data_IF_216616020043
#
_entry.id   IF_216616020043
#
_cell.length_a   1.000
_cell.length_b   1.000
_cell.length_c   1.000
_cell.angle_alpha   90.00
_cell.angle_beta   90.00
_cell.angle_gamma   90.00
#
_symmetry.space_group_name_H-M   'P 1'
#
loop_
_entity.id
_entity.type
_entity.pdbx_description
1 polymer ?
#
# COMPACT_ATOMS: atom_id res chain seq x y z
N UNK A 1 -3.11 5.93 16.52
CA UNK A 1 -2.83 6.64 15.40
C UNK A 1 -3.27 8.22 15.79
N UNK A 2 -2.17 9.20 15.54
CA UNK A 2 -2.62 10.61 15.81
C UNK A 2 -2.86 11.33 14.52
N UNK A 3 -2.20 10.68 13.53
CA UNK A 3 -2.69 11.67 12.53
C UNK A 3 -2.38 10.61 11.08
N UNK A 4 -3.21 10.45 9.71
CA UNK A 4 -2.69 9.92 8.54
C UNK A 4 -2.85 11.15 7.51
N UNK A 5 -2.07 10.71 6.47
CA UNK A 5 -2.16 10.84 5.39
C UNK A 5 -1.72 10.07 4.10
N UNK A 6 -2.23 10.43 2.90
CA UNK A 6 -1.28 9.98 1.52
C UNK A 6 -1.58 10.82 0.56
N UNK A 7 -0.38 11.16 -0.41
CA UNK A 7 -0.91 11.25 -1.42
C UNK A 7 -2.01 10.96 -2.51
N UNK A 8 -2.63 11.36 -3.53
CA UNK A 8 -2.79 10.82 -4.84
C UNK A 8 -2.04 9.51 -5.39
N UNK A 9 -2.57 8.93 -5.60
CA UNK A 9 -2.13 7.53 -6.80
C UNK A 9 -2.12 7.88 -7.57
N UNK A 10 -0.52 7.50 -8.38
CA UNK A 10 -0.38 8.35 -9.69
C UNK A 10 -0.49 6.97 -10.40
N UNK A 11 -0.63 7.21 -12.05
CA UNK A 11 -0.86 6.11 -12.79
C UNK A 11 0.67 6.13 -13.33
N UNK A 12 0.87 4.87 -14.07
CA UNK A 12 2.25 4.77 -14.48
C UNK A 12 2.77 5.31 -15.74
N UNK A 13 3.78 6.53 -15.48
CA UNK A 13 3.87 7.10 -16.45
C UNK A 13 3.04 8.29 -16.23
N UNK A 14 2.26 8.73 -15.56
CA UNK A 14 1.33 9.70 -15.38
C UNK A 14 2.26 10.73 -15.04
N UNK A 15 1.26 11.33 -13.66
CA UNK A 15 1.77 12.95 -13.35
C UNK A 15 2.71 12.80 -12.52
N UNK A 16 2.95 11.76 -11.55
CA UNK A 16 4.62 11.56 -10.69
C UNK A 16 5.52 11.06 -11.53
N UNK A 17 5.10 10.32 -13.17
CA UNK A 17 6.32 9.89 -14.17
C UNK A 17 8.01 10.50 -13.75
N UNK A 18 7.95 11.90 -12.71
CA UNK A 18 9.50 12.33 -12.79
C UNK A 18 9.69 12.40 -11.40
N UNK A 19 8.88 12.29 -10.58
CA UNK A 19 9.07 12.99 -9.29
C UNK A 19 9.32 11.71 -8.28
N UNK A 20 10.79 11.53 -7.80
CA UNK A 20 10.90 11.14 -6.70
C UNK A 20 10.22 10.22 -5.48
N UNK A 21 9.95 8.89 -5.18
CA UNK A 21 9.35 8.54 -4.07
C UNK A 21 9.92 9.22 -3.27
N UNK A 22 10.85 10.27 -2.45
CA UNK A 22 11.00 10.52 -1.28
C UNK A 22 10.20 12.21 -1.26
N UNK A 23 9.84 12.39 -2.77
CA UNK A 23 9.23 14.30 -2.51
C UNK A 23 8.41 13.82 -2.10
N UNK A 24 7.80 12.97 -2.80
CA UNK A 24 6.05 11.93 -2.27
C UNK A 24 6.16 12.21 -0.76
N UNK A 25 7.08 10.99 -0.26
CA UNK A 25 7.34 11.07 1.00
C UNK A 25 7.41 12.44 1.91
N UNK A 26 8.04 13.18 1.53
CA UNK A 26 8.40 14.28 2.14
C UNK A 26 7.04 14.67 2.50
N UNK A 27 5.79 15.15 1.14
CA UNK A 27 4.67 15.94 1.45
C UNK A 27 3.82 15.02 2.38
N UNK A 28 3.99 13.50 2.49
CA UNK A 28 3.43 12.66 3.22
C UNK A 28 3.48 12.86 4.82
N UNK A 29 4.92 13.47 5.38
CA UNK A 29 5.88 13.69 6.61
C UNK A 29 5.28 15.26 6.69
N UNK A 30 4.85 16.06 5.87
CA UNK A 30 4.75 17.50 5.98
C UNK A 30 3.46 17.66 6.55
N UNK A 31 2.63 16.60 5.83
CA UNK A 31 1.10 16.35 6.38
C UNK A 31 0.92 15.87 7.81
N UNK A 32 1.70 14.80 7.48
CA UNK A 32 1.58 14.24 9.25
C UNK A 32 1.25 15.02 10.55
N UNK A 33 2.24 15.66 10.26
CA UNK A 33 2.82 16.88 11.24
C UNK A 33 2.13 17.90 11.91
N UNK A 34 1.88 18.86 10.51
CA UNK A 34 0.54 19.30 10.66
C UNK A 34 -1.05 19.16 10.86
N UNK A 35 -1.44 17.73 10.32
CA UNK A 35 -2.65 17.36 10.84
C UNK A 35 -2.80 16.80 12.41
N UNK A 36 -1.31 16.36 13.19
CA UNK A 36 -1.57 16.09 14.41
C UNK A 36 -1.51 17.04 15.52
N UNK A 37 -1.13 18.51 15.02
CA UNK A 37 -0.90 19.90 15.27
C UNK A 37 0.47 19.76 16.33
N UNK A 38 1.62 18.88 15.58
CA UNK A 38 2.33 18.95 16.50
C UNK A 38 3.96 19.91 16.12
N UNK A 39 4.75 19.88 16.86
CA UNK A 39 5.86 20.96 16.49
C UNK A 39 6.91 19.77 15.09
N UNK A 40 7.54 20.12 14.38
CA UNK A 40 8.22 19.44 13.70
C UNK A 40 9.49 18.01 14.54
N UNK A 41 10.04 19.27 15.11
CA UNK A 41 10.92 18.95 16.72
C UNK A 41 10.54 17.67 17.38
N UNK A 42 9.43 17.74 17.59
CA UNK A 42 8.81 16.24 18.54
C UNK A 42 9.04 15.03 17.95
N UNK A 43 9.23 14.93 16.64
CA UNK A 43 8.88 13.61 15.88
C UNK A 43 10.72 13.14 16.34
N UNK A 44 10.30 12.02 16.84
CA UNK A 44 11.74 11.42 17.21
C UNK A 44 12.26 10.51 16.02
N UNK A 45 11.09 9.64 15.20
CA UNK A 45 11.70 8.53 14.09
C UNK A 45 10.83 8.38 13.10
N UNK A 46 11.76 8.49 11.93
CA UNK A 46 10.89 7.99 10.68
C UNK A 46 10.73 6.80 9.96
N UNK A 47 10.16 5.61 9.68
CA UNK A 47 10.30 4.82 9.22
C UNK A 47 9.35 4.49 7.66
N UNK A 48 10.20 4.47 6.87
CA UNK A 48 9.31 4.51 5.57
C UNK A 48 9.76 3.25 4.46
N UNK A 49 8.44 2.48 4.15
CA UNK A 49 8.78 1.39 3.35
C UNK A 49 8.80 1.83 1.85
N UNK A 50 9.94 0.88 1.19
CA UNK A 50 10.02 1.22 -0.33
C UNK A 50 10.63 0.40 -1.00
N UNK A 51 10.36 -0.31 -2.28
CA UNK A 51 10.90 -1.33 -2.93
C UNK A 51 12.10 -1.42 -4.17
N UNK A 52 11.68 -0.45 -4.35
CA UNK A 52 12.14 0.32 -5.98
C UNK A 52 13.33 1.36 -5.12
N UNK A 53 14.21 1.20 -5.24
CA UNK A 53 15.07 1.92 -4.52
C UNK A 53 16.75 2.53 -5.37
N UNK A 54 16.36 1.30 -6.15
CA UNK A 54 17.85 1.50 -7.19
C UNK A 54 18.20 2.88 -7.69
N UNK A 55 19.07 3.60 -7.48
CA UNK A 55 19.60 4.66 -8.22
C UNK A 55 19.01 6.10 -7.47
N UNK A 56 18.30 5.65 -6.50
CA UNK A 56 17.41 7.09 -5.74
C UNK A 56 18.34 7.57 -4.97
N UNK A 57 19.52 7.67 -4.35
CA UNK A 57 20.62 8.19 -3.38
C UNK A 57 20.57 7.40 -2.62
N UNK A 58 21.60 7.68 -1.41
CA UNK A 58 21.28 7.24 0.03
C UNK A 58 19.88 6.90 0.58
N UNK A 59 19.49 6.22 1.15
CA UNK A 59 18.46 6.22 1.97
C UNK A 59 17.52 6.92 1.72
N UNK A 60 16.19 6.73 0.55
CA UNK A 60 15.27 7.83 0.10
C UNK A 60 14.44 8.26 1.74
N UNK A 61 14.50 7.32 2.54
CA UNK A 61 13.50 7.43 3.57
C UNK A 61 13.66 8.62 4.64
N UNK A 62 15.47 8.38 4.01
CA UNK A 62 16.31 9.60 5.22
C UNK A 62 15.98 10.92 4.26
N UNK A 63 16.22 10.81 3.37
CA UNK A 63 15.91 12.14 2.11
C UNK A 63 14.30 12.69 2.59
N UNK A 64 13.54 11.86 2.23
CA UNK A 64 12.15 12.56 2.99
C UNK A 64 11.59 13.24 4.14
N UNK A 65 12.70 12.52 5.07
CA UNK A 65 12.82 12.87 6.65
C UNK A 65 13.25 14.71 6.38
N UNK A 66 14.61 14.63 6.32
CA UNK A 66 15.46 15.87 6.18
C UNK A 66 14.62 16.43 4.95
N UNK A 67 14.14 16.38 3.53
CA UNK A 67 13.59 17.28 3.04
C UNK A 67 12.20 18.10 3.68
N UNK A 68 11.55 17.19 4.75
CA UNK A 68 10.43 17.58 5.40
C UNK A 68 10.32 18.52 6.40
N UNK A 69 12.03 18.76 6.80
CA UNK A 69 12.26 19.74 8.13
C UNK A 69 12.28 19.21 9.36
N UNK A 70 11.82 17.87 9.02
CA UNK A 70 12.38 16.78 10.31
C UNK A 70 13.31 16.78 11.09
N UNK A 71 13.64 16.98 12.46
CA UNK A 71 15.30 17.03 12.75
C UNK A 71 16.12 16.30 12.78
N UNK A 72 17.66 16.61 12.19
CA UNK A 72 18.68 16.06 11.71
C UNK A 72 19.30 15.05 12.95
N UNK A 73 18.84 15.14 13.89
CA UNK A 73 19.37 14.68 14.90
C UNK A 73 17.99 12.89 15.42
N UNK A 74 17.10 13.17 14.72
CA UNK A 74 15.90 12.12 15.12
C UNK A 74 16.19 11.12 13.55
N UNK A 75 16.96 9.52 13.55
CA UNK A 75 16.72 8.73 13.06
C UNK A 75 15.64 8.65 11.96
N UNK A 76 15.87 8.14 10.71
CA UNK A 76 14.98 8.11 9.74
C UNK A 76 15.35 6.98 9.20
N UNK A 77 14.81 5.55 8.24
CA UNK A 77 15.17 4.52 7.74
C UNK A 77 14.28 3.92 6.79
N UNK A 78 14.41 3.24 6.03
CA UNK A 78 13.74 2.06 5.00
C UNK A 78 13.75 0.95 5.50
N UNK A 79 12.39 0.59 5.00
CA UNK A 79 12.18 -0.99 5.19
C UNK A 79 11.56 -1.65 3.90
N UNK A 80 12.21 -2.56 3.36
CA UNK A 80 11.54 -3.78 2.24
C UNK A 80 10.92 -5.06 2.70
N UNK A 81 9.28 -4.72 2.50
CA UNK A 81 8.85 -6.37 2.86
C UNK A 81 7.75 -6.27 1.05
N UNK A 82 8.62 -6.16 0.23
CA UNK A 82 7.53 -5.95 -1.08
C UNK A 82 6.25 -5.16 -0.47
N UNK A 83 5.25 -5.58 -1.08
CA UNK A 83 3.89 -5.12 -1.03
C UNK A 83 3.58 -4.46 0.62
N UNK A 84 3.88 -4.90 1.38
CA UNK A 84 3.71 -4.87 2.71
C UNK A 84 4.38 -4.08 3.71
N UNK A 85 5.44 -3.38 3.01
CA UNK A 85 6.67 -2.33 3.51
C UNK A 85 5.92 -1.51 4.62
N UNK A 86 4.87 -0.50 3.83
CA UNK A 86 4.19 0.27 4.21
C UNK A 86 3.66 -0.04 5.57
N UNK A 87 2.41 -1.20 6.19
CA UNK A 87 1.85 -1.54 6.76
C UNK A 87 3.24 -2.12 8.09
N UNK A 88 4.00 -2.54 7.66
CA UNK A 88 4.89 -3.43 8.33
C UNK A 88 5.80 -1.83 9.14
N UNK A 89 6.16 -0.70 8.42
CA UNK A 89 6.15 0.16 8.70
C UNK A 89 5.73 0.40 9.99
N UNK A 90 4.93 0.78 10.18
CA UNK A 90 3.85 1.19 11.33
C UNK A 90 3.96 0.29 12.26
N UNK A 91 3.72 -1.33 11.57
CA UNK A 91 3.52 -1.98 12.94
C UNK A 91 5.46 -2.20 13.63
N UNK A 92 6.42 -1.89 13.04
CA UNK A 92 7.47 -1.50 13.65
C UNK A 92 7.94 -0.47 14.29
N UNK A 93 7.35 1.07 13.95
CA UNK A 93 6.95 2.31 14.80
C UNK A 93 6.03 1.82 15.83
N UNK A 94 5.30 1.41 16.19
CA UNK A 94 4.42 0.71 17.59
C UNK A 94 5.43 0.25 18.38
N UNK A 95 6.45 -1.03 17.87
CA UNK A 95 6.91 -1.83 18.37
C UNK A 95 8.21 -0.60 19.17
N UNK A 96 8.87 0.13 18.53
CA UNK A 96 10.01 1.07 18.72
C UNK A 96 9.20 2.34 20.26
N UNK A 97 7.88 2.38 19.96
CA UNK A 97 7.20 3.29 20.99
C UNK A 97 7.05 2.27 22.34
N UNK A 98 6.43 1.31 21.47
CA UNK A 98 6.24 0.50 23.11
C UNK A 98 7.32 -0.28 23.60
N UNK A 99 8.72 -0.30 23.43
CA UNK A 99 10.10 -0.41 24.01
C UNK A 99 10.45 0.96 24.73
N UNK A 100 9.95 2.17 24.10
CA UNK A 100 10.61 3.08 24.56
C UNK A 100 11.80 3.59 24.37
N UNK A 101 12.37 3.15 22.64
CA UNK A 101 13.21 3.44 21.71
C UNK A 101 12.79 5.05 21.00
N UNK A 102 11.60 5.12 20.96
CA UNK A 102 10.84 6.53 20.44
C UNK A 102 9.47 6.98 20.92
N UNK A 103 9.40 8.21 21.20
CA UNK A 103 7.99 8.68 21.82
C UNK A 103 7.32 8.94 20.72
N UNK A 104 7.45 9.52 19.32
CA UNK A 104 6.70 9.70 18.06
C UNK A 104 7.28 9.43 16.83
N UNK A 105 6.42 8.46 16.11
CA UNK A 105 7.28 8.03 15.12
C UNK A 105 6.02 8.25 13.43
N UNK A 106 6.77 8.86 12.82
CA UNK A 106 6.60 9.13 11.70
C UNK A 106 6.39 7.66 10.53
N UNK A 107 5.86 7.05 9.98
CA UNK A 107 5.81 5.56 9.97
C UNK A 107 4.69 5.06 8.67
N UNK A 108 5.51 4.93 7.56
CA UNK A 108 4.64 4.26 6.54
C UNK A 108 5.08 3.51 4.76
N UNK A 109 5.05 4.63 3.52
CA UNK A 109 5.90 3.74 2.74
C UNK A 109 5.74 5.14 1.41
N UNK A 110 6.57 4.73 0.53
CA UNK A 110 6.66 5.51 -0.55
C UNK A 110 6.78 4.83 -2.00
N UNK A 111 6.88 5.07 -3.16
CA UNK A 111 7.20 4.08 -4.23
C UNK A 111 6.68 5.31 -5.25
N UNK A 112 7.63 4.81 -6.42
CA UNK A 112 7.72 5.44 -7.87
C UNK A 112 8.38 4.16 -8.49
N UNK A 113 7.28 3.72 -9.29
CA UNK A 113 7.53 2.46 -10.30
C UNK A 113 7.63 3.16 -11.75
N UNK A 114 7.30 4.07 -11.52
CA UNK A 114 7.46 5.03 -12.98
C UNK A 114 9.07 5.13 -13.19
N UNK A 115 9.71 5.72 -12.06
CA UNK A 115 10.91 6.18 -12.10
C UNK A 115 12.13 4.90 -11.79
N UNK A 116 11.36 3.43 -11.70
CA UNK A 116 12.43 2.84 -11.44
C UNK A 116 13.14 2.72 -12.57
N UNK A 117 14.66 2.39 -12.27
CA UNK A 117 15.45 2.15 -13.47
C UNK A 117 15.35 1.08 -14.00
N UNK A 118 16.75 0.92 -15.15
CA UNK A 118 17.23 0.11 -16.15
C UNK A 118 18.23 -0.11 -15.84
N UNK A 119 18.78 -1.36 -15.00
CA UNK A 119 20.57 -1.64 -14.44
C UNK A 119 20.96 -2.70 -15.43
N UNK A 120 22.75 -2.36 -15.30
CA UNK A 120 23.47 -3.60 -15.73
C UNK A 120 24.13 -3.60 -14.85
N UNK A 121 25.22 -5.21 -15.05
CA UNK A 121 26.37 -4.71 -14.14
C UNK A 121 27.45 -5.31 -15.28
N UNK A 122 28.35 -3.87 -14.92
CA UNK A 122 29.38 -3.22 -15.32
C UNK A 122 30.60 -2.98 -14.88
N UNK A 123 30.58 -3.31 -13.48
CA UNK A 123 31.74 -3.05 -13.08
C UNK A 123 33.03 -4.33 -13.18
N UNK A 124 33.04 -5.15 -13.57
CA UNK A 124 33.53 -6.67 -14.44
C UNK A 124 33.88 -6.38 -15.56
N UNK A 125 33.38 -5.04 -16.20
CA UNK A 125 33.58 -4.55 -17.74
C UNK A 125 33.46 -5.67 -18.59
N UNK A 126 32.93 -5.29 -19.76
CA UNK A 126 32.01 -5.64 -20.95
C UNK A 126 33.03 -5.79 -22.05
N UNK A 127 33.70 -7.26 -22.50
CA UNK A 127 34.27 -7.21 -23.64
C UNK A 127 34.09 -7.31 -24.79
N UNK A 128 32.80 -8.10 -24.98
CA UNK A 128 31.96 -8.30 -26.70
C UNK A 128 30.87 -8.57 -26.43
N UNK A 129 30.04 -8.43 -27.60
CA UNK A 129 28.74 -8.89 -27.64
C UNK A 129 27.80 -7.98 -27.22
N UNK A 130 26.25 -7.99 -27.05
CA UNK A 130 25.18 -7.03 -26.26
C UNK A 130 25.10 -6.76 -25.00
N UNK A 131 24.55 -5.85 -24.55
CA UNK A 131 24.54 -5.46 -23.25
C UNK A 131 22.94 -5.68 -22.92
N UNK A 132 22.66 -6.26 -21.82
CA UNK A 132 21.46 -6.32 -21.25
C UNK A 132 21.17 -5.98 -20.57
N UNK A 133 19.82 -5.06 -20.21
CA UNK A 133 19.55 -3.84 -19.20
C UNK A 133 18.49 -4.88 -18.47
N UNK A 134 18.56 -4.76 -17.10
CA UNK A 134 17.37 -5.45 -16.23
C UNK A 134 16.48 -4.13 -15.72
N UNK A 135 15.16 -4.47 -16.38
CA UNK A 135 13.89 -3.56 -15.68
C UNK A 135 13.98 -4.14 -14.14
N UNK A 136 14.44 -3.00 -13.12
CA UNK A 136 14.39 -3.47 -11.40
C UNK A 136 12.90 -2.92 -11.09
N UNK A 137 11.92 -2.58 -12.15
CA UNK A 137 10.54 -2.60 -11.34
C UNK A 137 9.98 -4.08 -11.81
N UNK A 138 10.28 -4.63 -12.54
CA UNK A 138 9.97 -6.44 -12.95
C UNK A 138 11.06 -6.92 -12.11
N UNK A 139 11.86 -6.97 -11.99
CA UNK A 139 13.02 -8.09 -11.01
C UNK A 139 12.82 -7.84 -9.92
N UNK A 140 12.73 -6.81 -8.94
CA UNK A 140 12.79 -6.25 -7.92
C UNK A 140 11.27 -6.53 -7.13
N UNK A 141 10.35 -5.64 -7.86
CA UNK A 141 9.16 -5.88 -7.38
C UNK A 141 7.82 -6.61 -7.75
N UNK A 142 7.80 -7.22 -9.25
CA UNK A 142 7.12 -8.41 -9.89
C UNK A 142 7.35 -9.60 -10.45
N UNK A 143 8.84 -10.05 -9.96
CA UNK A 143 9.26 -11.07 -10.18
C UNK A 143 9.28 -12.31 -8.88
N UNK A 144 8.82 -13.57 -8.91
CA UNK A 144 9.09 -14.37 -8.10
C UNK A 144 10.41 -14.85 -8.30
N UNK A 145 11.33 -14.47 -7.22
CA UNK A 145 12.69 -14.55 -7.36
C UNK A 145 13.07 -16.29 -6.90
N UNK A 146 11.61 -17.41 -6.68
CA UNK A 146 12.00 -18.51 -6.02
C UNK A 146 11.71 -19.62 -7.12
N UNK A 147 10.43 -19.27 -7.75
CA UNK A 147 9.84 -19.72 -9.22
C UNK A 147 10.42 -19.11 -10.57
N UNK A 148 10.75 -17.90 -10.60
CA UNK A 148 11.12 -17.61 -11.52
C UNK A 148 9.97 -16.99 -12.90
N UNK A 149 9.05 -16.37 -12.10
CA UNK A 149 8.02 -15.88 -13.13
C UNK A 149 7.53 -14.72 -12.35
N UNK A 150 6.76 -14.19 -13.53
CA UNK A 150 5.94 -12.97 -13.00
C UNK A 150 5.07 -12.85 -11.88
N UNK A 151 4.77 -11.97 -10.71
CA UNK A 151 3.41 -12.34 -9.78
C UNK A 151 2.17 -12.86 -10.39
N UNK A 152 1.67 -12.52 -11.90
CA UNK A 152 0.35 -13.06 -12.25
C UNK A 152 0.38 -14.07 -12.59
N UNK A 153 1.29 -14.94 -12.73
CA UNK A 153 1.71 -16.20 -12.90
C UNK A 153 0.95 -16.79 -10.99
N UNK A 154 1.58 -16.12 -10.35
CA UNK A 154 1.33 -16.54 -8.49
C UNK A 154 -0.25 -16.56 -8.55
N UNK A 155 -1.02 -14.86 -9.12
CA UNK A 155 -2.84 -14.90 -8.74
C UNK A 155 -2.91 -16.07 -10.25
N UNK A 156 -2.13 -16.57 -10.92
CA UNK A 156 -2.93 -17.69 -12.19
C UNK A 156 -3.38 -18.91 -11.18
N UNK A 157 -2.24 -19.53 -10.42
CA UNK A 157 -2.03 -20.74 -9.62
C UNK A 157 -2.84 -20.52 -8.48
N UNK A 158 -3.31 -19.28 -7.62
CA UNK A 158 -4.48 -19.04 -6.53
C UNK A 158 -5.70 -19.40 -7.29
N UNK A 159 -6.00 -18.51 -8.43
CA UNK A 159 -7.10 -19.09 -9.44
C UNK A 159 -7.48 -20.24 -9.37
N UNK A 160 -6.49 -20.96 -9.80
CA UNK A 160 -6.71 -22.48 -9.95
C UNK A 160 -6.80 -23.41 -9.01
N UNK A 161 -6.14 -23.24 -8.12
CA UNK A 161 -6.38 -23.85 -6.63
C UNK A 161 -7.55 -23.55 -5.63
N UNK A 162 -8.03 -22.77 -6.03
CA UNK A 162 -9.05 -21.96 -5.14
C UNK A 162 -10.56 -21.58 -6.03
N UNK A 163 -10.38 -22.33 -7.40
CA UNK A 163 -11.32 -22.57 -8.34
C UNK A 163 -12.37 -21.09 -8.28
N UNK A 164 -11.13 -19.51 -8.72
CA UNK A 164 -11.41 -18.54 -8.79
C UNK A 164 -11.78 -18.66 -10.66
N UNK A 165 -13.14 -18.49 -10.94
CA UNK A 165 -13.51 -18.20 -12.26
C UNK A 165 -12.81 -16.70 -12.98
N UNK A 166 -12.92 -17.04 -14.65
CA UNK A 166 -12.57 -15.40 -14.83
C UNK A 166 -13.97 -14.47 -14.67
N UNK A 167 -14.86 -14.67 -14.45
CA UNK A 167 -15.95 -14.10 -14.59
C UNK A 167 -16.13 -13.80 -13.25
N UNK A 168 -15.75 -14.32 -12.13
CA UNK A 168 -15.71 -13.75 -10.74
C UNK A 168 -14.64 -12.81 -10.29
N UNK A 169 -13.20 -13.50 -11.40
CA UNK A 169 -12.22 -12.48 -11.19
C UNK A 169 -12.90 -10.97 -11.82
N UNK A 170 -13.83 -10.66 -12.88
CA UNK A 170 -13.89 -9.59 -13.46
C UNK A 170 -15.08 -9.01 -13.02
N UNK A 171 -15.85 -10.08 -12.33
CA UNK A 171 -17.21 -9.10 -11.17
C UNK A 171 -16.45 -8.53 -10.48
N UNK A 172 -15.22 -8.93 -9.66
CA UNK A 172 -14.79 -8.50 -8.29
C UNK A 172 -14.37 -7.39 -8.90
N UNK A 173 -13.42 -7.06 -10.34
CA UNK A 173 -13.21 -6.17 -10.61
C UNK A 173 -13.85 -5.20 -11.21
N UNK A 174 -15.06 -5.16 -11.59
CA UNK A 174 -15.93 -4.37 -11.97
C UNK A 174 -16.55 -3.41 -10.88
N UNK A 175 -16.71 -4.22 -9.45
CA UNK A 175 -17.33 -3.85 -8.18
C UNK A 175 -16.08 -2.85 -7.88
N UNK A 176 -15.12 -3.01 -7.68
CA UNK A 176 -13.74 -2.44 -7.21
C UNK A 176 -13.89 -1.33 -8.23
N UNK A 177 -13.90 -0.79 -9.27
CA UNK A 177 -13.98 0.31 -10.31
C UNK A 177 -15.28 1.15 -9.54
N UNK A 178 -16.40 0.73 -9.89
CA UNK A 178 -17.26 1.60 -9.39
C UNK A 178 -17.65 1.93 -7.79
N UNK A 179 -17.15 1.19 -7.04
CA UNK A 179 -16.94 1.17 -5.52
C UNK A 179 -15.75 2.67 -5.39
N UNK A 180 -15.17 2.63 -6.60
CA UNK A 180 -13.57 3.60 -6.41
C UNK A 180 -14.55 5.16 -6.93
N UNK A 181 -15.40 4.97 -8.26
CA UNK A 181 -15.68 5.94 -9.07
C UNK A 181 -17.06 6.59 -7.76
N UNK A 182 -17.73 5.98 -7.06
CA UNK A 182 -18.50 6.49 -6.45
C UNK A 182 -17.93 7.04 -5.27
N UNK A 183 -16.68 6.89 -4.57
CA UNK A 183 -16.05 7.38 -3.29
C UNK A 183 -15.86 8.34 -3.94
N UNK A 184 -15.12 8.51 -5.05
CA UNK A 184 -14.20 9.74 -6.11
C UNK A 184 -15.05 11.15 -5.85
N UNK A 185 -16.02 10.42 -6.49
CA UNK A 185 -17.26 11.30 -6.95
C UNK A 185 -18.51 12.37 -5.94
N UNK A 186 -18.38 11.29 -4.83
CA UNK A 186 -18.53 11.70 -3.33
C UNK A 186 -17.59 12.58 -2.06
N UNK A 187 -16.62 12.41 -2.75
CA UNK A 187 -15.25 13.40 -1.92
C UNK A 187 -14.84 12.35 -0.87
N UNK A 188 -14.58 11.09 -1.05
CA UNK A 188 -14.41 10.03 0.32
C UNK A 188 -13.05 9.89 0.41
N UNK A 189 -12.15 10.23 -0.45
CA UNK A 189 -10.52 10.45 -0.23
C UNK A 189 -9.71 12.09 -0.20
N UNK A 190 -10.80 12.93 0.25
CA UNK A 190 -10.41 14.21 0.12
C UNK A 190 -10.04 14.45 1.78
N UNK A 191 -10.47 13.78 2.58
CA UNK A 191 -10.24 13.89 3.99
C UNK A 191 -8.87 13.18 4.07
N UNK A 192 -8.31 11.95 3.21
CA UNK A 192 -6.70 11.26 3.69
C UNK A 192 -5.69 11.88 2.63
N UNK A 193 -6.45 12.47 1.54
CA UNK A 193 -5.23 12.82 0.38
C UNK A 193 -4.66 14.41 1.10
N UNK A 194 -3.59 14.46 1.37
CA UNK A 194 -2.71 15.77 0.70
C UNK A 194 -2.40 16.03 -0.69
N UNK A 195 -2.53 17.04 -1.33
CA UNK A 195 -2.35 17.50 -2.48
C UNK A 195 -0.89 17.75 -3.16
N UNK A 196 -0.32 17.35 -4.20
CA UNK A 196 1.03 17.73 -4.83
C UNK A 196 1.24 18.45 -5.60
N UNK A 197 2.16 19.33 -6.05
CA UNK A 197 2.49 19.84 -6.83
C UNK A 197 3.26 19.90 -7.94
N UNK A 198 3.08 19.06 -8.45
CA UNK A 198 3.98 19.27 -9.61
C UNK A 198 4.61 20.35 -10.39
N UNK A 199 5.84 20.48 -10.06
CA UNK A 199 6.53 21.19 -11.27
C UNK A 199 6.41 21.44 -12.46
N UNK A 200 6.26 21.97 -13.92
CA UNK A 200 6.58 21.76 -15.07
C UNK A 200 6.89 23.05 -15.47
N UNK A 201 7.32 22.79 -16.91
CA UNK A 201 8.08 23.55 -17.99
C UNK A 201 6.47 24.78 -18.49
N UNK A 202 5.20 24.74 -18.16
CA UNK A 202 4.13 25.41 -18.49
C UNK A 202 3.70 25.91 -17.49
N UNK A 203 3.80 25.41 -16.09
CA UNK A 203 3.63 25.92 -14.73
C UNK A 203 3.01 24.65 -13.88
N UNK A 204 2.66 25.14 -12.66
CA UNK A 204 2.60 24.31 -11.91
C UNK A 204 1.36 23.38 -12.12
N UNK A 205 0.87 22.34 -11.48
CA UNK A 205 -0.06 21.09 -11.70
C UNK A 205 -0.51 20.84 -10.27
N UNK A 206 -1.60 21.07 -10.17
CA UNK A 206 -1.76 20.15 -7.90
C UNK A 206 -2.63 19.33 -8.48
N UNK A 207 -1.97 18.01 -8.24
CA UNK A 207 -2.26 16.47 -8.06
C UNK A 207 -3.02 16.39 -7.25
N UNK A 208 -4.10 16.10 -6.70
CA UNK A 208 -5.16 15.79 -5.48
C UNK A 208 -6.29 14.46 -5.30
N UNK A 209 -6.36 13.37 -6.87
CA UNK A 209 -6.93 12.78 -7.15
C UNK A 209 -5.87 11.79 -7.33
N UNK A 210 -6.61 10.55 -7.33
CA UNK A 210 -6.23 9.34 -7.47
C UNK A 210 -6.53 8.97 -9.36
N UNK A 211 -5.87 9.43 -10.20
CA UNK A 211 -5.52 9.10 -11.31
C UNK A 211 -6.41 7.73 -11.91
N UNK A 212 -5.78 6.23 -11.29
CA UNK A 212 -5.78 5.53 -12.07
C UNK A 212 -7.35 4.68 -12.22
N UNK A 213 -8.44 5.05 -11.47
CA UNK A 213 -9.71 4.89 -11.29
C UNK A 213 -10.40 4.77 -12.96
N UNK A 214 -11.08 4.03 -12.90
CA UNK A 214 -11.77 3.60 -14.38
C UNK A 214 -13.28 3.78 -14.67
N UNK A 215 -13.60 5.26 -14.72
CA UNK A 215 -14.77 5.44 -14.35
C UNK A 215 -15.58 4.51 -15.52
N UNK A 216 -17.00 4.38 -15.47
CA UNK A 216 -17.69 3.49 -16.05
C UNK A 216 -17.34 2.44 -16.65
N UNK A 217 -16.84 1.85 -15.23
CA UNK A 217 -16.72 0.28 -15.63
C UNK A 217 -17.48 -0.65 -16.33
N UNK A 218 -17.40 -1.32 -17.16
CA UNK A 218 -18.77 -2.25 -17.27
C UNK A 218 -17.94 -3.63 -17.46
N UNK A 219 -18.81 -5.04 -17.13
CA UNK A 219 -18.28 -6.51 -17.15
C UNK A 219 -18.24 -6.63 -18.91
N UNK A 220 -18.72 -5.71 -19.51
CA UNK A 220 -18.71 -6.27 -20.99
C UNK A 220 -17.28 -6.01 -21.48
N UNK A 221 -16.68 -4.84 -21.48
CA UNK A 221 -15.83 -4.38 -21.61
C UNK A 221 -14.46 -4.82 -20.50
N UNK A 222 -14.64 -5.46 -19.47
CA UNK A 222 -13.56 -6.64 -18.79
C UNK A 222 -13.22 -7.94 -19.98
N UNK A 223 -14.51 -8.17 -19.77
CA UNK A 223 -14.62 -9.72 -20.70
C UNK A 223 -13.58 -9.54 -22.19
N UNK A 224 -13.44 -8.47 -22.84
CA UNK A 224 -13.09 -7.88 -23.89
C UNK A 224 -11.72 -8.76 -24.00
N UNK A 225 -10.58 -7.91 -22.78
CA UNK A 225 -9.64 -8.73 -22.57
C UNK A 225 -9.00 -9.97 -22.57
N UNK A 226 -7.40 -9.94 -23.32
CA UNK A 226 -6.89 -11.45 -23.11
C UNK A 226 -6.58 -11.68 -21.71
N UNK A 227 -6.11 -12.70 -21.08
CA UNK A 227 -4.85 -13.30 -20.53
C UNK A 227 -3.76 -12.51 -20.43
N UNK A 228 -3.36 -11.87 -19.45
CA UNK A 228 -2.16 -11.17 -19.36
C UNK A 228 -0.61 -12.12 -19.14
N UNK A 229 -0.96 -13.15 -18.39
CA UNK A 229 0.95 -13.77 -18.05
C UNK A 229 0.57 -15.43 -18.19
N UNK A 230 -0.25 -15.85 -18.74
CA UNK A 230 -0.64 -17.13 -19.02
C UNK A 230 -1.74 -16.93 -20.46
N UNK A 231 -1.56 -18.24 -21.21
CA UNK A 231 -2.00 -18.00 -22.61
C UNK A 231 -3.48 -18.50 -22.61
N UNK A 232 -3.81 -19.64 -21.78
CA UNK A 232 -4.91 -19.92 -21.20
C UNK A 232 -5.09 -19.39 -19.85
N UNK A 233 -4.87 -18.69 -19.22
CA UNK A 233 -5.46 -17.79 -18.08
C UNK A 233 -6.40 -17.21 -18.24
N UNK A 234 -6.53 -16.86 -16.60
CA UNK A 234 -7.88 -15.90 -16.53
C UNK A 234 -7.37 -14.18 -15.79
N UNK A 235 -6.51 -13.87 -15.29
CA UNK A 235 -5.89 -12.73 -15.27
C UNK A 235 -5.44 -11.58 -16.07
N UNK A 236 -6.15 -10.75 -16.05
CA UNK A 236 -6.06 -9.73 -17.24
C UNK A 236 -5.60 -8.05 -17.12
N UNK A 237 -4.83 -7.29 -17.22
CA UNK A 237 -4.73 -6.04 -17.03
C UNK A 237 -5.87 -5.45 -16.78
N UNK A 238 -6.93 -5.75 -16.33
CA UNK A 238 -8.62 -5.17 -15.99
C UNK A 238 -8.64 -5.78 -14.61
N UNK A 239 -8.32 -7.16 -14.37
CA UNK A 239 -8.73 -7.68 -12.97
C UNK A 239 -7.42 -7.80 -12.31
N UNK A 240 -6.28 -7.26 -12.71
CA UNK A 240 -5.28 -7.03 -11.96
C UNK A 240 -4.67 -5.48 -11.16
N UNK A 241 -4.22 -5.27 -10.27
CA UNK A 241 -3.78 -3.90 -9.67
C UNK A 241 -2.96 -3.10 -10.68
N UNK A 242 -2.66 -1.94 -10.86
CA UNK A 242 -2.19 -1.18 -11.70
C UNK A 242 -0.49 -0.85 -11.19
N UNK A 243 0.13 -0.44 -11.89
CA UNK A 243 1.59 -0.17 -11.79
C UNK A 243 1.89 1.39 -11.34
N UNK A 244 1.79 2.00 -10.20
CA UNK A 244 1.37 3.13 -9.59
C UNK A 244 2.40 3.87 -8.94
N UNK A 245 2.44 5.26 -8.54
CA UNK A 245 3.22 5.96 -7.94
C UNK A 245 2.48 6.76 -6.72
N UNK A 246 2.95 6.40 -5.38
CA UNK A 246 2.30 7.17 -4.13
C UNK A 246 3.08 7.17 -2.55
N UNK A 247 2.38 8.02 -1.87
CA UNK A 247 3.38 7.69 -0.37
C UNK A 247 1.77 7.90 0.15
N UNK A 248 1.94 7.48 1.48
CA UNK A 248 1.12 7.26 2.37
C UNK A 248 1.95 6.95 4.01
N UNK A 249 1.41 7.25 5.07
CA UNK A 249 1.82 7.43 6.28
C UNK A 249 0.79 7.48 7.66
N UNK A 250 1.06 7.18 8.96
CA UNK A 250 0.46 7.79 9.94
C UNK A 250 1.81 8.00 10.79
N UNK A 251 1.24 9.18 11.62
CA UNK A 251 1.83 9.23 12.90
C UNK A 251 1.59 8.85 14.11
N UNK A 252 2.39 8.13 14.98
CA UNK A 252 2.45 7.20 16.18
C UNK A 252 2.34 7.47 16.75
N UNK A 253 2.11 7.76 18.36
CA UNK A 253 2.62 8.19 19.42
C UNK A 253 1.75 6.85 20.65
N UNK A 254 2.08 6.88 22.11
CA UNK A 254 1.29 6.60 23.06
C UNK A 254 0.11 6.76 23.35
N UNK A 255 -0.59 6.55 23.93
CA UNK A 255 -1.88 6.72 24.33
C UNK A 255 -2.03 7.94 25.07
N UNK A 256 -0.91 7.91 26.84
CA UNK A 256 -0.38 8.99 27.46
C UNK A 256 0.15 10.22 26.89
N UNK A 257 0.98 9.69 25.39
CA UNK A 257 1.38 11.11 24.95
C UNK A 257 0.46 11.84 24.01
N UNK A 258 -0.83 11.21 23.83
CA UNK A 258 -1.48 12.04 23.17
C UNK A 258 -2.52 12.61 24.14
N UNK A 259 -3.09 12.07 24.91
CA UNK A 259 -3.80 12.23 26.23
C UNK A 259 -2.89 13.84 26.42
N UNK A 260 -1.32 13.71 26.93
CA UNK A 260 -0.87 14.77 27.31
C UNK A 260 -0.81 15.89 26.38
N UNK A 261 -1.24 15.54 24.94
CA UNK A 261 -0.92 16.74 23.89
C UNK A 261 -2.42 17.20 23.90
N UNK A 262 -3.12 16.39 24.17
CA UNK A 262 -4.47 16.65 24.02
C UNK A 262 -5.33 16.12 22.22
N UNK A 263 -4.69 15.37 21.71
CA UNK A 263 -4.47 15.12 20.60
C UNK A 263 -5.43 13.57 20.25
N UNK A 264 -6.63 13.73 20.02
CA UNK A 264 -7.93 12.93 19.60
C UNK A 264 -6.75 11.92 19.08
N UNK A 265 -7.29 10.45 19.21
CA UNK A 265 -6.11 9.63 18.24
C UNK A 265 -7.10 8.95 17.55
N UNK A 266 -6.79 8.71 15.91
CA UNK A 266 -7.62 8.61 14.71
C UNK A 266 -7.99 6.59 15.21
N UNK A 267 -7.31 5.67 15.83
CA UNK A 267 -7.50 4.52 16.27
C UNK A 267 -6.10 4.00 17.23
N UNK A 268 -6.19 2.95 17.69
CA UNK A 268 -5.63 2.24 18.48
C UNK A 268 -4.96 1.55 17.51
N UNK A 269 -3.70 0.76 17.53
CA UNK A 269 -3.34 -0.33 17.22
C UNK A 269 -3.58 -1.89 18.22
N UNK A 270 -5.09 -2.12 18.04
CA UNK A 270 -5.47 -3.50 18.92
C UNK A 270 -4.18 -4.95 18.62
N UNK A 271 -3.86 -4.83 17.60
CA UNK A 271 -2.74 -5.95 17.06
C UNK A 271 -2.43 -5.44 15.74
N UNK A 272 -0.87 -6.69 15.18
CA UNK A 272 -0.77 -7.03 14.03
C UNK A 272 0.14 -8.39 14.31
N UNK A 273 -0.10 -8.82 13.09
CA UNK A 273 0.93 -10.35 12.32
C UNK A 273 1.40 -9.95 11.13
N UNK A 274 2.52 -10.83 11.23
CA UNK A 274 3.07 -11.08 9.49
C UNK A 274 3.33 -12.94 9.47
N UNK A 275 3.24 -13.15 8.47
CA UNK A 275 3.68 -14.90 7.93
C UNK A 275 4.06 -14.98 6.88
N UNK A 276 4.86 -16.24 6.72
CA UNK A 276 5.23 -16.88 5.25
C UNK A 276 4.21 -17.97 5.05
N UNK A 277 4.16 -18.51 3.84
CA UNK A 277 3.44 -19.42 2.92
C UNK A 277 4.35 -19.52 1.94
N UNK A 278 4.25 -20.44 1.20
CA UNK A 278 4.64 -21.02 -0.30
C UNK A 278 4.77 -19.63 -0.97
N UNK A 279 5.67 -19.08 -1.98
CA UNK A 279 5.64 -18.27 -2.53
C UNK A 279 4.58 -18.33 -3.90
N UNK A 280 4.51 -19.30 -4.20
CA UNK A 280 3.65 -19.82 -5.61
C UNK A 280 2.09 -19.32 -5.59
N UNK A 281 1.45 -18.91 -4.08
CA UNK A 281 0.56 -19.04 -3.76
C UNK A 281 0.30 -17.50 -3.12
N UNK A 282 1.56 -17.17 -3.00
CA UNK A 282 1.63 -15.66 -2.36
C UNK A 282 0.20 -14.56 -1.76
N UNK A 283 -0.59 -14.68 -2.61
CA UNK A 283 -1.78 -13.95 -2.33
C UNK A 283 -2.68 -14.57 -1.66
N UNK A 284 -2.25 -15.44 -1.25
CA UNK A 284 -3.27 -15.73 0.27
C UNK A 284 -2.91 -15.67 1.68
N UNK A 285 -1.75 -15.22 1.57
CA UNK A 285 -1.13 -14.49 2.91
C UNK A 285 -1.66 -13.56 3.58
N UNK A 286 -2.80 -13.05 3.02
CA UNK A 286 -3.95 -11.78 4.01
C UNK A 286 -4.57 -12.81 4.85
N UNK A 287 -5.03 -14.31 4.69
CA UNK A 287 -5.80 -15.20 5.70
C UNK A 287 -5.19 -15.93 6.41
N UNK A 288 -3.66 -15.96 6.44
CA UNK A 288 -2.91 -16.58 7.85
C UNK A 288 -2.58 -14.94 8.42
N UNK A 289 -2.50 -14.26 7.83
CA UNK A 289 -1.67 -12.79 8.95
C UNK A 289 -3.19 -12.50 9.59
N UNK A 290 -4.58 -12.32 8.70
CA UNK A 290 -5.38 -11.82 9.26
C UNK A 290 -6.24 -12.78 10.43
N UNK A 291 -6.06 -13.75 10.36
CA UNK A 291 -6.25 -15.08 11.50
C UNK A 291 -5.29 -14.80 12.52
N UNK A 292 -4.27 -14.50 12.42
CA UNK A 292 -3.10 -14.34 13.41
C UNK A 292 -3.30 -13.46 13.92
N UNK A 293 -3.65 -11.99 13.34
CA UNK A 293 -3.90 -10.60 13.73
C UNK A 293 -5.26 -10.64 14.82
N UNK A 294 -6.23 -11.34 14.20
CA UNK A 294 -7.23 -11.72 15.36
C UNK A 294 -7.38 -12.69 16.20
N UNK A 295 -6.83 -13.28 16.20
CA UNK A 295 -6.54 -14.32 17.66
C UNK A 295 -5.42 -13.52 18.31
N UNK A 296 -4.44 -12.70 18.32
CA UNK A 296 -3.77 -11.83 18.91
C UNK A 296 -4.74 -10.25 19.48
N UNK A 297 -5.85 -10.02 18.83
CA UNK A 297 -6.79 -9.30 19.67
C UNK A 297 -7.93 -9.96 20.08
N UNK A 298 -7.83 -11.08 20.11
CA UNK A 298 -9.02 -11.60 20.72
C UNK A 298 -10.32 -11.41 20.21
N UNK A 299 -10.69 -11.21 18.62
CA UNK A 299 -11.70 -11.06 17.96
C UNK A 299 -11.83 -12.49 17.44
N UNK A 300 -12.86 -12.45 16.75
CA UNK A 300 -13.51 -13.24 15.25
C UNK A 300 -13.52 -12.69 14.19
N UNK A 301 -14.01 -12.54 13.39
CA UNK A 301 -14.26 -12.40 12.11
C UNK A 301 -15.59 -11.59 12.08
N UNK A 302 -16.22 -12.32 12.39
CA UNK A 302 -18.07 -11.30 12.81
C UNK A 302 -17.67 -9.67 13.73
N UNK A 303 -16.64 -10.02 14.40
CA UNK A 303 -16.36 -8.21 15.51
C UNK A 303 -16.01 -7.36 14.52
N UNK A 304 -15.56 -7.58 13.30
CA UNK A 304 -15.13 -6.54 11.99
C UNK A 304 -16.14 -6.16 12.12
N UNK A 305 -16.38 -4.07 11.52
CA UNK A 305 -16.89 -3.65 11.06
C UNK A 305 -16.55 -3.35 9.85
N UNK A 306 -15.28 -3.23 9.12
CA UNK A 306 -14.80 -2.55 7.89
C UNK A 306 -13.34 -2.99 7.94
N UNK A 307 -13.05 -3.43 6.91
CA UNK A 307 -11.71 -4.46 6.20
C UNK A 307 -11.55 -3.86 4.93
N UNK A 308 -10.18 -3.32 5.08
CA UNK A 308 -9.12 -3.08 3.51
C UNK A 308 -8.52 -4.23 3.46
N UNK A 309 -8.52 -4.84 2.48
CA UNK A 309 -7.61 -6.43 1.98
C UNK A 309 -6.86 -5.65 0.14
N UNK A 310 -5.59 -5.79 0.72
CA UNK A 310 -5.18 -5.32 -1.05
C UNK A 310 -5.63 -5.88 -2.05
N UNK A 311 -6.21 -5.43 -3.24
CA UNK A 311 -6.24 -6.06 -4.47
C UNK A 311 -5.09 -6.55 -5.58
N UNK A 312 -4.15 -7.06 -4.97
CA UNK A 312 -3.08 -7.31 -6.11
C UNK A 312 -3.33 -7.53 -7.49
N UNK A 313 -4.63 -8.61 -7.19
CA UNK A 313 -5.00 -9.25 -8.51
C UNK A 313 -6.49 -9.83 -7.61
N UNK A 314 -7.49 -9.73 -8.56
CA UNK A 314 -9.08 -10.32 -8.38
C UNK A 314 -9.08 -11.72 -7.82
N UNK A 315 -8.01 -12.25 -8.54
CA UNK A 315 -8.23 -13.85 -8.43
C UNK A 315 -7.86 -14.13 -7.12
N UNK A 316 -6.63 -13.27 -6.37
CA UNK A 316 -6.42 -13.80 -4.70
C UNK A 316 -7.12 -12.71 -4.19
N UNK A 317 -8.01 -11.68 -4.26
CA UNK A 317 -8.78 -10.98 -3.22
C UNK A 317 -10.03 -12.01 -3.11
N UNK A 318 -10.79 -12.77 -4.21
CA UNK A 318 -12.01 -13.59 -4.32
C UNK A 318 -11.16 -14.63 -3.14
N UNK A 319 -10.43 -15.19 -3.75
CA UNK A 319 -9.58 -16.65 -2.63
C UNK A 319 -9.89 -16.07 -1.02
N UNK A 320 -9.14 -14.99 -1.01
CA UNK A 320 -9.20 -14.30 0.25
C UNK A 320 -10.65 -14.53 1.11
N UNK A 321 -11.40 -13.64 0.13
CA UNK A 321 -12.68 -13.35 0.47
C UNK A 321 -13.43 -14.60 0.95
N UNK A 322 -13.03 -15.86 -0.17
CA UNK A 322 -13.72 -16.81 0.39
C UNK A 322 -13.17 -17.62 1.26
N UNK A 323 -11.95 -17.54 1.96
CA UNK A 323 -11.43 -18.74 2.99
C UNK A 323 -11.66 -17.73 4.12
N UNK A 324 -11.92 -16.50 4.23
CA UNK A 324 -11.79 -15.46 5.51
C UNK A 324 -13.41 -15.53 5.84
N UNK A 325 -14.42 -15.94 5.01
CA UNK A 325 -15.79 -15.56 5.06
C UNK A 325 -16.38 -14.84 5.73
N UNK A 326 -15.88 -13.77 5.84
CA UNK A 326 -16.40 -12.22 6.10
C UNK A 326 -17.45 -11.60 5.10
N UNK A 327 -18.05 -10.86 5.57
CA UNK A 327 -18.97 -10.45 4.80
C UNK A 327 -18.65 -9.18 3.51
N UNK A 328 -19.04 -9.75 2.34
CA UNK A 328 -17.84 -8.34 1.29
C UNK A 328 -19.02 -7.44 1.40
N UNK A 329 -19.62 -7.23 2.15
CA UNK A 329 -20.17 -5.35 2.12
C UNK A 329 -19.56 -4.73 2.94
N UNK A 330 -18.42 -4.93 3.66
CA UNK A 330 -17.27 -4.23 4.68
C UNK A 330 -15.96 -4.45 4.32
N UNK A 331 -15.69 -5.22 3.26
CA UNK A 331 -14.70 -5.23 2.89
C UNK A 331 -14.28 -4.10 1.50
N UNK A 332 -13.00 -3.43 1.38
CA UNK A 332 -12.95 -2.34 0.38
C UNK A 332 -14.19 -1.88 -0.03
N UNK A 333 -15.04 -0.57 0.92
CA UNK A 333 -16.35 -0.09 0.53
C UNK A 333 -16.10 0.96 -0.06
N UNK A 334 -15.19 1.41 -0.42
CA UNK A 334 -14.37 2.03 -1.27
C UNK A 334 -13.75 2.14 -2.52
N UNK A 335 -13.90 0.92 -2.90
CA UNK A 335 -12.78 0.10 -4.27
C UNK A 335 -11.64 -0.25 -3.32
N UNK A 336 -10.59 -0.91 -4.21
CA UNK A 336 -9.28 -1.20 -3.61
C UNK A 336 -8.24 -0.57 -4.76
N UNK A 337 -6.91 -1.57 -4.45
CA UNK A 337 -5.97 -1.50 -5.57
C UNK A 337 -6.54 -1.56 -7.02
N UNK A 338 -7.15 -2.56 -7.48
CA UNK A 338 -7.57 -2.57 -8.93
C UNK A 338 -8.31 -1.18 -9.28
N UNK A 339 -8.78 -0.71 -8.68
CA UNK A 339 -9.47 0.34 -9.00
C UNK A 339 -8.21 1.94 -8.65
N UNK A 340 -7.81 2.03 -7.10
CA UNK A 340 -6.93 2.79 -6.80
C UNK A 340 -5.44 2.65 -7.51
N UNK A 341 -4.84 1.53 -7.53
CA UNK A 341 -3.81 1.97 -7.89
C UNK A 341 -2.58 0.51 -6.60
N UNK A 342 -1.64 0.48 -7.12
CA UNK A 342 -0.68 -0.25 -6.09
C UNK A 342 0.57 0.57 -6.41
N UNK A 343 0.76 0.96 -5.91
CA UNK A 343 2.41 1.75 -5.36
C UNK A 343 2.81 0.72 -3.93
N UNK A 344 3.62 -0.06 -4.88
CA UNK A 344 4.24 -1.14 -4.06
C UNK A 344 4.01 -1.12 -2.54
N UNK A 345 5.97 -0.23 -2.11
CA UNK A 345 5.94 -0.14 -1.12
C UNK A 345 5.06 0.92 -0.07
N UNK A 346 4.40 1.61 -0.69
CA UNK A 346 3.35 2.31 0.21
C UNK A 346 1.94 1.93 0.29
N UNK A 347 1.57 1.12 -0.56
CA UNK A 347 0.41 0.26 -0.16
C UNK A 347 -0.14 -0.01 1.10
N UNK A 348 0.92 -0.61 1.69
CA UNK A 348 0.12 -1.20 3.07
C UNK A 348 -0.26 0.33 4.28
N UNK A 349 0.51 1.73 3.68
CA UNK A 349 0.02 2.72 4.51
C UNK A 349 -1.17 3.12 3.70
N UNK A 350 -1.34 2.87 2.38
CA UNK A 350 -2.66 3.66 1.79
C UNK A 350 -3.85 3.14 1.98
N UNK A 351 -3.67 1.86 2.61
CA UNK A 351 -5.06 0.83 2.68
C UNK A 351 -5.29 0.99 4.07
N UNK A 352 -4.41 1.37 5.19
CA UNK A 352 -4.32 2.15 6.72
C UNK A 352 -4.86 3.21 6.61
N UNK A 353 -4.91 4.31 5.63
CA UNK A 353 -5.34 5.98 5.56
C UNK A 353 -6.83 5.27 5.18
N UNK A 354 -7.24 4.82 4.03
CA UNK A 354 -8.73 4.62 3.70
C UNK A 354 -9.35 3.92 4.83
N UNK A 355 -8.68 3.02 5.50
CA UNK A 355 -9.33 2.54 6.88
C UNK A 355 -9.64 3.15 7.76
N UNK A 356 -8.73 4.07 8.44
CA UNK A 356 -8.73 4.84 9.48
C UNK A 356 -9.97 5.75 8.87
N UNK A 357 -10.06 6.57 7.86
CA UNK A 357 -10.68 7.79 7.32
C UNK A 357 -12.30 7.04 7.13
N UNK A 358 -12.61 5.82 7.18
CA UNK A 358 -14.15 4.94 6.70
C UNK A 358 -14.15 5.18 7.81
N UNK A 359 -13.43 4.06 8.87
CA UNK A 359 -13.85 3.88 10.39
C UNK A 359 -14.29 5.10 11.08
N UNK A 360 -13.69 6.52 10.68
CA UNK A 360 -14.11 7.52 11.45
C UNK A 360 -15.06 8.25 10.90
N UNK A 361 -15.61 8.07 9.37
CA UNK A 361 -16.94 8.80 8.57
C UNK A 361 -17.92 7.67 9.39
N UNK A 362 -17.93 6.32 9.39
CA UNK A 362 -18.89 5.51 9.60
C UNK A 362 -19.26 5.25 11.38
N UNK A 363 -18.37 5.91 12.30
CA UNK A 363 -18.05 5.42 14.00
C UNK A 363 -17.67 4.06 14.02
N UNK A 364 -17.21 3.39 12.76
CA UNK A 364 -17.10 1.86 12.94
C UNK A 364 -15.88 1.57 14.15
N UNK A 365 -15.88 0.50 14.86
CA UNK A 365 -15.23 0.35 15.81
C UNK A 365 -13.70 -0.67 15.97
N UNK A 366 -14.08 -1.59 15.26
CA UNK A 366 -12.97 -2.66 14.52
C UNK A 366 -12.85 -2.86 12.94
N UNK A 367 -11.76 -2.60 12.75
CA UNK A 367 -10.94 -2.22 11.59
C UNK A 367 -9.98 -3.16 11.00
N UNK A 368 -9.48 -3.83 9.87
CA UNK A 368 -8.67 -4.65 9.98
C UNK A 368 -7.98 -4.40 8.26
N UNK A 369 -6.85 -4.36 8.59
CA UNK A 369 -6.30 -3.85 7.19
C UNK A 369 -5.24 -4.93 7.03
N UNK A 370 -4.84 -6.16 5.79
CA UNK A 370 -4.12 -7.03 4.90
C UNK A 370 -3.70 -7.03 3.90
N UNK A 371 -2.32 -7.45 3.63
CA UNK A 371 -1.93 -7.56 2.17
C UNK A 371 -1.28 -9.06 2.45
N UNK A 372 -1.24 -9.21 0.87
CA UNK A 372 -0.72 -10.27 0.34
C UNK A 372 1.07 -9.83 -0.07
N UNK A 373 2.05 -10.14 0.15
CA UNK A 373 3.56 -9.52 0.05
C UNK A 373 4.28 -11.06 -1.15
N UNK A 374 5.24 -10.35 -2.03
CA UNK A 374 5.51 -11.41 -2.99
C UNK A 374 6.42 -12.03 -2.48
N UNK A 375 7.00 -12.94 -2.95
CA UNK A 375 8.08 -14.18 -1.95
C UNK A 375 7.29 -15.19 -1.02
N UNK A 376 5.94 -14.74 -0.77
CA UNK A 376 5.13 -15.71 -0.02
C UNK A 376 5.37 -15.64 1.36
N UNK A 377 4.19 -14.43 1.62
CA UNK A 377 4.23 -13.62 2.98
C UNK A 377 2.93 -13.05 3.25
N UNK A 378 2.27 -13.11 4.33
CA UNK A 378 1.17 -11.73 4.39
C UNK A 378 1.45 -10.86 6.12
N UNK A 379 0.85 -9.35 5.51
CA UNK A 379 0.96 -8.92 7.03
C UNK A 379 -0.63 -8.53 7.19
N UNK A 380 -1.17 -8.12 8.15
CA UNK A 380 -2.38 -7.59 8.95
C UNK A 380 -2.39 -6.76 9.95
N UNK A 381 -3.35 -5.78 10.72
CA UNK A 381 -3.03 -4.89 11.32
C UNK A 381 -4.96 -4.68 11.60
N UNK A 382 -4.70 -5.12 13.23
CA UNK A 382 -6.21 -4.85 13.54
C UNK A 382 -6.58 -3.25 14.26
N UNK A 383 -7.52 -2.63 14.16
CA UNK A 383 -7.43 -1.22 14.67
C UNK A 383 -8.36 -1.42 15.42
N UNK A 384 -8.73 -0.19 16.35
CA UNK A 384 -9.80 0.09 17.49
C UNK A 384 -9.90 1.12 17.60
N UNK A 385 -11.16 1.48 17.35
CA UNK A 385 -11.80 3.14 17.81
C UNK A 385 -13.05 3.11 19.31
N UNK A 386 -12.63 4.37 19.97
CA UNK A 386 -13.44 4.32 21.12
C UNK A 386 -14.93 4.39 20.70
#
# INVERSE_FOLDING_TARGET
MASAARTSVGSFTGSFANTPAHDLGTTVLEALVDRAGIEKSDVSETILGQVLSAGQGQNPARQAHVNAGLPIESSAWGINQVCGSGLRAVALAAQHIQLGDADIVAAGGQENMSLSPHVAHLRAGHKMGDLKYIDCMIKDGLWDAFNGYHMGQTAENVAQKWQISRDMQDEFAVSSQNKAEAAQKAGKFADEITPFTVKTRKGDIVVDQDEYIRHGATIENMQKLRPAFVKEGSVTAANASGINDGAAGALLMSADEAEKRGIEPLARIASYATVGLDPAIMGVGPVYASRKALEKAGWSVSDLDLVEANEAFAAQACAVNKDMGWDPAIVNVNGGAIAIGHPIGASGARILNTLLFEMKRRDAKKGLATLCIGGGMGVAMCLERD
#
